data_IF_985312740843
#
_entry.id   IF_985312740843
#
_cell.length_a   1.000
_cell.length_b   1.000
_cell.length_c   1.000
_cell.angle_alpha   90.00
_cell.angle_beta   90.00
_cell.angle_gamma   90.00
#
_symmetry.space_group_name_H-M   'P 1'
#
loop_
_entity.id
_entity.type
_entity.pdbx_description
1 polymer ?
#
# COMPACT_ATOMS: atom_id res chain seq x y z
N UNK A 1 -16.87 -22.65 64.43
CA UNK A 1 -17.89 -21.63 65.44
C UNK A 1 -16.62 -20.44 65.38
N UNK A 2 -16.54 -19.69 63.78
CA UNK A 2 -17.99 -18.93 63.12
C UNK A 2 -17.24 -19.28 62.01
N UNK A 3 -17.85 -19.32 61.03
CA UNK A 3 -18.07 -19.23 59.78
C UNK A 3 -18.27 -17.88 58.70
N UNK A 4 -17.58 -16.70 57.81
CA UNK A 4 -18.05 -16.80 57.26
C UNK A 4 -17.28 -15.98 56.18
N UNK A 5 -17.21 -16.46 54.70
CA UNK A 5 -16.51 -16.00 53.71
C UNK A 5 -17.25 -14.83 52.73
N UNK A 6 -16.43 -13.93 52.33
CA UNK A 6 -16.80 -13.05 51.42
C UNK A 6 -15.69 -12.33 50.54
N UNK A 7 -15.44 -13.21 49.40
CA UNK A 7 -14.94 -11.95 48.06
C UNK A 7 -14.64 -13.19 46.95
N UNK A 8 -15.76 -14.21 46.53
CA UNK A 8 -16.16 -14.60 45.54
C UNK A 8 -17.02 -13.46 44.32
N UNK A 9 -16.34 -12.79 43.80
CA UNK A 9 -17.31 -11.89 43.16
C UNK A 9 -16.36 -10.72 42.07
N UNK A 10 -15.27 -10.30 42.45
CA UNK A 10 -14.89 -8.98 42.04
C UNK A 10 -13.89 -9.40 40.88
N UNK A 11 -13.49 -10.46 40.46
CA UNK A 11 -13.02 -10.59 39.24
C UNK A 11 -13.66 -10.98 38.04
N UNK A 12 -14.86 -11.10 37.78
CA UNK A 12 -15.78 -10.91 36.92
C UNK A 12 -16.09 -9.40 36.45
N UNK A 13 -16.08 -8.96 36.66
CA UNK A 13 -16.12 -6.85 36.27
C UNK A 13 -14.52 -6.94 35.91
N UNK A 14 -13.77 -7.14 36.28
CA UNK A 14 -12.53 -7.34 35.55
C UNK A 14 -12.24 -8.11 34.73
N UNK A 15 -12.41 -9.00 34.86
CA UNK A 15 -12.39 -10.10 33.57
C UNK A 15 -13.12 -9.45 31.92
N UNK A 16 -14.06 -8.75 32.10
CA UNK A 16 -14.55 -7.98 31.32
C UNK A 16 -13.75 -7.09 30.82
N UNK A 17 -12.83 -6.09 31.89
CA UNK A 17 -11.81 -5.27 31.28
C UNK A 17 -10.40 -5.83 30.91
N UNK A 18 -9.85 -6.97 31.27
CA UNK A 18 -8.71 -7.87 31.04
C UNK A 18 -8.92 -8.77 29.59
N UNK A 19 -10.33 -8.80 29.48
CA UNK A 19 -10.24 -9.10 27.72
C UNK A 19 -9.76 -8.49 26.80
N UNK A 20 -9.71 -7.30 27.50
CA UNK A 20 -8.45 -6.30 26.67
C UNK A 20 -7.28 -6.83 26.59
N UNK A 21 -6.94 -8.00 26.43
CA UNK A 21 -5.04 -8.62 26.35
C UNK A 21 -4.98 -7.76 25.11
N UNK A 22 -4.16 -6.42 25.09
CA UNK A 22 -4.21 -6.19 23.93
C UNK A 22 -3.28 -6.97 23.09
N UNK A 23 -3.61 -7.70 22.18
CA UNK A 23 -2.84 -9.24 21.12
C UNK A 23 -2.26 -8.11 20.34
N UNK A 24 -0.62 -8.71 20.28
CA UNK A 24 0.19 -8.11 19.95
C UNK A 24 0.14 -7.89 18.37
N UNK A 25 0.60 -6.81 17.81
CA UNK A 25 0.53 -6.60 16.56
C UNK A 25 0.54 -7.05 15.48
N UNK A 26 1.23 -8.64 15.64
CA UNK A 26 1.46 -9.43 14.25
C UNK A 26 -0.09 -10.32 13.87
N UNK A 27 -0.53 -10.80 15.46
CA UNK A 27 -2.20 -11.19 15.70
C UNK A 27 -3.09 -10.46 15.04
N UNK A 28 -3.00 -8.86 15.39
CA UNK A 28 -3.79 -8.46 15.07
C UNK A 28 -3.65 -8.32 13.41
N UNK A 29 -2.65 -8.54 12.67
CA UNK A 29 -2.30 -8.38 11.38
C UNK A 29 -3.20 -9.52 10.98
N UNK A 30 -3.05 -10.73 11.28
CA UNK A 30 -3.41 -11.86 11.19
C UNK A 30 -4.81 -12.07 11.42
N UNK A 31 -5.40 -11.60 12.13
CA UNK A 31 -6.73 -11.02 12.00
C UNK A 31 -7.90 -9.71 11.49
N UNK A 32 -9.01 -10.41 11.21
CA UNK A 32 -10.00 -9.49 10.48
C UNK A 32 -10.64 -8.86 11.84
N UNK A 33 -11.42 -7.64 12.19
CA UNK A 33 -11.85 -7.20 13.46
C UNK A 33 -13.52 -7.78 12.70
N UNK A 34 -13.75 -8.12 11.89
CA UNK A 34 -15.21 -8.58 11.62
C UNK A 34 -15.91 -10.08 12.27
N UNK A 35 -16.76 -10.09 13.09
CA UNK A 35 -16.95 -11.62 13.27
C UNK A 35 -17.66 -12.29 11.83
N UNK A 36 -17.89 -11.93 10.96
CA UNK A 36 -18.16 -12.29 9.71
C UNK A 36 -17.13 -12.98 8.65
N UNK A 37 -16.13 -12.88 8.89
CA UNK A 37 -14.77 -12.32 8.39
C UNK A 37 -14.06 -14.04 8.87
N UNK A 38 -14.64 -15.08 9.33
CA UNK A 38 -13.56 -16.32 9.49
C UNK A 38 -12.32 -16.50 9.03
N UNK A 39 -11.42 -17.32 9.77
CA UNK A 39 -10.45 -17.11 9.41
C UNK A 39 -9.49 -17.34 8.21
N UNK A 40 -10.35 -18.41 7.17
CA UNK A 40 -10.61 -18.94 6.25
C UNK A 40 -11.10 -18.53 4.95
N UNK A 41 -11.68 -17.33 5.35
CA UNK A 41 -12.13 -16.75 4.05
C UNK A 41 -11.04 -15.22 4.24
N UNK A 42 -10.51 -14.58 5.33
CA UNK A 42 -9.68 -13.56 5.39
C UNK A 42 -8.37 -14.33 4.64
N UNK A 43 -7.84 -15.76 4.75
CA UNK A 43 -6.56 -16.13 4.48
C UNK A 43 -7.21 -16.44 2.75
N UNK A 44 -8.14 -16.68 2.10
CA UNK A 44 -8.97 -16.76 1.03
C UNK A 44 -8.86 -15.07 0.04
N UNK A 45 -9.10 -13.61 1.05
CA UNK A 45 -8.89 -12.45 0.48
C UNK A 45 -7.98 -12.24 0.18
N UNK A 46 -6.65 -12.33 1.42
CA UNK A 46 -5.46 -12.57 1.19
C UNK A 46 -4.72 -12.83 -0.17
N UNK A 47 -4.94 -14.09 0.28
CA UNK A 47 -4.13 -14.79 -1.39
C UNK A 47 -4.83 -14.30 -2.37
N UNK A 48 -5.83 -14.24 -3.05
CA UNK A 48 -6.44 -13.09 -4.28
C UNK A 48 -5.64 -12.38 -4.46
N UNK A 49 -5.50 -10.99 -3.11
CA UNK A 49 -5.27 -9.90 -3.25
C UNK A 49 -3.79 -9.83 -3.53
N UNK A 50 -2.54 -11.08 -3.06
CA UNK A 50 -1.28 -11.06 -3.52
C UNK A 50 -1.43 -11.92 -4.35
N UNK A 51 -2.03 -12.65 -5.24
CA UNK A 51 -2.04 -13.00 -6.24
C UNK A 51 -2.15 -12.36 -7.65
N UNK A 52 -2.95 -10.86 -7.16
CA UNK A 52 -3.25 -9.99 -8.28
C UNK A 52 -1.97 -9.34 -8.01
N UNK A 53 -1.71 -8.49 -6.80
CA UNK A 53 -0.54 -7.48 -6.77
C UNK A 53 0.58 -7.95 -7.84
N UNK A 54 1.32 -9.77 -7.45
CA UNK A 54 1.83 -10.35 -8.03
C UNK A 54 1.98 -10.12 -9.82
N UNK A 55 0.62 -10.30 -10.25
CA UNK A 55 0.44 -10.32 -11.58
C UNK A 55 0.45 -8.98 -11.94
N UNK A 56 -0.01 -7.82 -11.20
CA UNK A 56 0.03 -6.71 -11.46
C UNK A 56 1.37 -5.99 -11.48
N UNK A 57 2.30 -6.41 -10.45
CA UNK A 57 3.33 -5.49 -10.56
C UNK A 57 4.27 -5.92 -11.61
N UNK A 58 4.13 -7.43 -12.49
CA UNK A 58 4.87 -7.94 -13.43
C UNK A 58 4.61 -7.32 -14.49
N UNK A 59 3.12 -7.10 -15.01
CA UNK A 59 2.76 -6.20 -15.81
C UNK A 59 2.72 -5.25 -15.87
N UNK A 60 3.28 -4.14 -14.71
CA UNK A 60 3.43 -2.96 -14.57
C UNK A 60 5.06 -2.88 -14.95
N UNK A 61 5.73 -3.61 -14.45
CA UNK A 61 7.03 -4.16 -14.93
C UNK A 61 7.45 -4.08 -16.33
N UNK A 62 6.94 -5.04 -16.40
CA UNK A 62 7.30 -5.84 -17.97
C UNK A 62 6.77 -4.17 -19.16
N UNK A 63 5.81 -3.60 -18.31
CA UNK A 63 5.34 -1.90 -19.43
C UNK A 63 6.40 -1.51 -19.26
N UNK A 64 6.76 -0.96 -17.84
CA UNK A 64 7.87 0.27 -17.61
C UNK A 64 9.51 -0.16 -18.00
N UNK A 65 9.97 -1.88 -18.52
CA UNK A 65 10.90 -2.00 -19.30
C UNK A 65 10.99 -1.92 -20.70
N UNK A 66 9.99 -1.98 -21.11
CA UNK A 66 9.47 -2.29 -22.80
C UNK A 66 9.17 -1.26 -23.29
N UNK A 67 8.70 0.36 -22.54
CA UNK A 67 8.17 1.44 -22.93
C UNK A 67 9.41 2.07 -22.38
N UNK A 68 10.66 1.95 -22.19
CA UNK A 68 11.69 2.72 -21.90
C UNK A 68 12.14 3.40 -22.86
N UNK A 69 12.26 5.03 -22.41
CA UNK A 69 12.98 5.86 -23.87
C UNK A 69 14.70 5.46 -24.21
N UNK A 70 14.80 6.05 -24.97
CA UNK A 70 15.51 5.25 -26.33
C UNK A 70 16.84 5.99 -25.15
N UNK A 71 17.77 4.99 -24.46
CA UNK A 71 18.86 5.83 -23.53
C UNK A 71 18.62 6.22 -22.47
N UNK A 72 17.58 5.71 -21.90
CA UNK A 72 17.27 5.42 -20.26
C UNK A 72 17.34 4.27 -19.79
N UNK A 73 18.27 4.01 -18.89
CA UNK A 73 18.60 2.39 -18.12
C UNK A 73 17.48 2.20 -17.14
N UNK A 74 16.93 1.16 -17.33
CA UNK A 74 15.93 0.31 -16.36
C UNK A 74 16.30 0.54 -14.94
N UNK A 75 18.34 0.55 -14.35
CA UNK A 75 18.36 1.12 -12.96
C UNK A 75 17.27 1.74 -12.43
N UNK A 76 16.63 2.98 -13.20
CA UNK A 76 15.77 4.30 -12.82
C UNK A 76 15.14 3.72 -12.21
N UNK A 77 14.19 2.57 -12.42
CA UNK A 77 13.29 2.26 -11.64
C UNK A 77 13.29 1.79 -10.05
N UNK A 78 14.29 1.69 -9.74
CA UNK A 78 14.92 1.34 -8.03
C UNK A 78 14.75 2.48 -7.36
N UNK A 79 14.79 3.88 -7.75
CA UNK A 79 14.84 4.93 -7.18
C UNK A 79 13.11 5.36 -7.61
N UNK A 80 12.72 4.95 -8.41
CA UNK A 80 11.30 5.06 -8.47
C UNK A 80 10.16 4.78 -7.19
N UNK A 81 9.37 6.29 -6.66
CA UNK A 81 8.95 6.75 -5.57
C UNK A 81 7.12 5.26 -5.92
N UNK A 82 7.45 5.49 -6.70
CA UNK A 82 5.91 4.51 -6.93
C UNK A 82 6.21 3.13 -7.30
N UNK A 83 7.28 2.62 -7.55
CA UNK A 83 7.71 0.78 -7.68
C UNK A 83 8.15 0.45 -6.67
N UNK A 84 9.23 1.41 -5.29
CA UNK A 84 9.40 1.21 -3.91
C UNK A 84 8.54 1.48 -2.77
N UNK A 85 7.11 1.80 -3.46
CA UNK A 85 6.01 2.38 -2.50
C UNK A 85 5.19 1.06 -3.18
N UNK A 86 4.74 0.51 -4.28
CA UNK A 86 4.64 -0.55 -5.09
C UNK A 86 4.62 -2.04 -4.19
N UNK A 87 6.24 -2.55 -4.10
CA UNK A 87 7.25 -3.32 -3.47
C UNK A 87 7.10 -3.43 -2.29
N UNK A 88 6.75 -2.14 -1.15
CA UNK A 88 6.08 -2.48 -0.14
C UNK A 88 4.91 -3.42 0.12
N UNK A 89 4.01 -2.59 -0.57
CA UNK A 89 2.71 -2.86 -0.38
C UNK A 89 2.63 -4.91 -0.56
N UNK A 90 3.20 -4.94 -1.89
CA UNK A 90 3.46 -6.44 -2.17
C UNK A 90 4.08 -7.00 -0.94
N UNK A 91 5.35 -6.37 -0.05
CA UNK A 91 6.37 -7.38 0.80
C UNK A 91 4.76 -7.08 1.72
N UNK A 92 4.45 -6.16 2.36
CA UNK A 92 3.37 -6.46 3.36
C UNK A 92 2.20 -7.20 3.07
N UNK A 93 1.63 -7.31 1.80
CA UNK A 93 1.11 -8.90 1.00
C UNK A 93 1.45 -9.96 1.60
N UNK A 94 2.31 -10.14 1.15
CA UNK A 94 3.55 -11.53 1.51
C UNK A 94 3.52 -11.97 2.63
N UNK A 95 4.17 -11.06 3.62
CA UNK A 95 4.03 -11.22 4.61
C UNK A 95 3.04 -11.67 6.12
N UNK A 96 1.49 -10.82 5.62
CA UNK A 96 0.39 -11.18 6.33
C UNK A 96 -0.37 -12.21 5.50
N UNK A 97 -0.31 -12.53 4.75
CA UNK A 97 -0.67 -13.87 3.58
C UNK A 97 0.39 -15.02 4.48
N UNK A 98 1.33 -14.70 4.49
CA UNK A 98 1.90 -15.61 5.50
C UNK A 98 1.46 -16.25 6.29
N UNK A 99 1.61 -14.92 7.63
CA UNK A 99 0.93 -15.44 9.27
C UNK A 99 0.05 -15.94 8.83
N UNK A 100 -1.25 -15.18 8.01
CA UNK A 100 -2.80 -15.65 7.88
C UNK A 100 -2.81 -17.16 7.53
N UNK A 101 -1.90 -17.85 6.40
CA UNK A 101 -2.00 -18.80 6.04
C UNK A 101 -1.65 -19.90 7.45
N UNK A 102 -0.27 -19.50 7.96
CA UNK A 102 0.60 -20.28 8.92
C UNK A 102 -0.63 -20.17 10.23
N UNK A 103 -1.39 -19.70 10.52
CA UNK A 103 -1.90 -19.17 12.00
C UNK A 103 -2.85 -20.34 11.32
N UNK A 104 -3.82 -20.42 10.09
CA UNK A 104 -5.22 -21.07 9.93
C UNK A 104 -4.54 -22.89 9.98
N UNK A 105 -3.27 -22.93 8.78
CA UNK A 105 -2.96 -24.51 8.44
C UNK A 105 -2.07 -24.74 9.38
N UNK A 106 -1.12 -24.06 10.30
CA UNK A 106 0.09 -24.70 10.84
C UNK A 106 0.12 -23.84 12.30
N UNK A 107 -0.70 -24.34 13.14
CA UNK A 107 -0.86 -23.52 14.52
C UNK A 107 0.31 -23.26 14.91
N UNK A 108 0.52 -24.36 15.32
CA UNK A 108 1.67 -24.94 16.33
C UNK A 108 3.48 -25.43 15.16
N UNK A 109 3.90 -24.61 14.89
CA UNK A 109 4.98 -24.74 13.78
C UNK A 109 5.88 -25.58 14.63
N UNK A 110 6.04 -25.47 15.95
CA UNK A 110 7.08 -26.49 16.74
C UNK A 110 7.09 -28.10 16.55
N UNK A 111 5.78 -28.09 15.92
CA UNK A 111 5.37 -29.80 15.41
C UNK A 111 5.95 -30.33 14.41
N UNK A 112 6.32 -29.84 13.93
CA UNK A 112 6.75 -30.05 12.60
C UNK A 112 8.34 -30.03 12.71
N UNK A 113 9.00 -31.61 12.70
CA UNK A 113 9.90 -31.90 12.70
C UNK A 113 10.49 -32.10 11.65
N UNK A 114 12.10 -31.63 11.35
CA UNK A 114 12.59 -31.97 10.64
C UNK A 114 13.20 -32.19 9.39
N UNK A 115 12.96 -30.89 8.49
CA UNK A 115 13.19 -31.07 7.23
C UNK A 115 13.08 -29.36 6.18
N UNK A 116 13.15 -28.92 4.79
CA UNK A 116 12.84 -27.95 4.26
C UNK A 116 11.39 -27.44 4.56
N UNK A 117 10.74 -28.30 5.26
CA UNK A 117 9.01 -28.31 5.44
C UNK A 117 9.06 -27.36 6.64
N UNK A 118 9.46 -28.01 7.63
CA UNK A 118 9.83 -27.27 9.07
C UNK A 118 10.26 -25.54 8.83
N UNK A 119 11.66 -25.50 7.76
CA UNK A 119 12.27 -24.48 7.84
C UNK A 119 11.65 -23.09 6.84
N UNK A 120 10.63 -23.39 5.66
CA UNK A 120 9.64 -22.40 5.13
C UNK A 120 8.34 -22.28 6.28
N UNK A 121 7.98 -23.14 6.39
CA UNK A 121 6.95 -23.04 7.69
C UNK A 121 7.32 -22.16 8.93
N UNK A 122 8.60 -22.32 9.31
CA UNK A 122 9.07 -21.55 10.61
C UNK A 122 9.40 -20.00 9.96
N UNK A 123 9.56 -19.76 8.67
CA UNK A 123 10.23 -18.39 7.90
C UNK A 123 8.98 -17.98 8.05
N UNK A 124 7.95 -18.65 7.51
CA UNK A 124 6.72 -17.81 7.10
C UNK A 124 5.46 -17.63 8.35
N UNK A 125 5.71 -18.18 9.53
CA UNK A 125 5.17 -18.25 10.73
C UNK A 125 5.49 -16.81 11.46
N UNK A 126 4.53 -16.43 12.32
CA UNK A 126 4.55 -15.51 12.97
C UNK A 126 5.87 -15.40 13.87
N UNK A 127 6.20 -14.05 14.40
CA UNK A 127 7.63 -14.02 15.11
C UNK A 127 7.55 -14.99 16.41
N UNK A 128 8.91 -15.71 17.23
CA UNK A 128 8.42 -16.86 18.08
C UNK A 128 8.56 -15.93 19.34
N UNK A 129 8.83 -14.32 19.47
CA UNK A 129 8.79 -13.44 20.40
C UNK A 129 7.76 -12.53 20.52
N UNK A 130 6.08 -12.97 20.22
CA UNK A 130 4.94 -12.14 19.96
C UNK A 130 5.13 -11.22 20.78
N UNK A 131 5.34 -11.11 21.89
CA UNK A 131 5.06 -9.97 23.08
C UNK A 131 6.80 -8.77 23.23
N UNK A 132 7.55 -9.35 22.09
CA UNK A 132 8.83 -8.12 21.66
C UNK A 132 8.45 -6.78 21.06
N UNK A 133 8.42 -5.79 22.19
CA UNK A 133 8.29 -4.59 21.87
C UNK A 133 8.81 -3.82 20.75
N UNK A 134 9.70 -4.19 20.50
CA UNK A 134 11.02 -4.02 19.34
C UNK A 134 10.47 -4.80 17.88
N UNK A 135 10.24 -5.51 17.73
CA UNK A 135 9.61 -6.16 16.90
C UNK A 135 8.17 -5.45 16.52
N UNK A 136 7.47 -5.64 17.77
CA UNK A 136 6.00 -4.56 17.33
C UNK A 136 6.19 -3.37 16.86
N UNK A 137 7.50 -3.11 17.31
CA UNK A 137 7.42 -1.08 16.73
C UNK A 137 7.99 -1.39 15.14
N UNK A 138 8.92 -2.28 15.00
CA UNK A 138 9.54 -2.31 13.52
C UNK A 138 8.33 -3.04 12.21
N UNK A 139 7.51 -3.85 12.71
CA UNK A 139 6.40 -4.44 12.25
C UNK A 139 5.13 -3.16 11.97
N UNK A 140 4.81 -2.43 13.07
CA UNK A 140 3.98 -1.09 12.98
C UNK A 140 4.48 -0.44 12.06
N UNK A 141 5.82 -0.07 12.39
CA UNK A 141 6.87 0.99 11.46
C UNK A 141 6.64 0.60 9.94
N UNK A 142 6.55 -0.75 9.75
CA UNK A 142 6.50 -1.10 8.37
C UNK A 142 5.30 -1.12 7.41
N UNK A 143 4.10 -1.33 8.78
CA UNK A 143 2.57 -1.24 7.93
C UNK A 143 2.16 0.26 7.82
N UNK A 144 2.79 1.40 8.80
CA UNK A 144 2.82 2.85 8.52
C UNK A 144 3.03 3.31 7.75
N UNK A 145 4.61 2.74 7.46
CA UNK A 145 5.03 3.64 6.11
C UNK A 145 4.48 3.03 4.81
N UNK A 146 4.04 1.83 4.97
CA UNK A 146 3.47 0.80 3.81
C UNK A 146 2.28 1.65 3.13
N UNK A 147 0.79 1.94 4.13
CA UNK A 147 0.25 2.40 4.20
C UNK A 147 0.16 4.41 3.34
N UNK A 148 0.99 5.31 4.46
CA UNK A 148 0.93 5.93 4.36
C UNK A 148 2.16 6.65 2.14
N UNK A 149 3.00 5.88 2.41
CA UNK A 149 3.54 6.15 1.18
C UNK A 149 3.01 5.87 -0.12
N UNK A 150 1.88 4.59 0.00
CA UNK A 150 0.81 4.43 -0.96
C UNK A 150 -0.43 5.72 -1.32
N UNK A 151 -0.91 6.39 0.10
CA UNK A 151 -1.41 7.05 -0.01
C UNK A 151 -0.82 8.69 -0.40
N UNK A 152 0.55 8.62 -0.12
CA UNK A 152 1.48 10.10 -0.80
C UNK A 152 1.42 9.44 -2.19
N UNK A 153 1.59 8.72 -2.87
CA UNK A 153 1.86 8.21 -4.28
C UNK A 153 0.58 8.57 -4.88
N UNK A 154 -0.20 7.76 -4.57
CA UNK A 154 -1.93 8.36 -5.08
C UNK A 154 -2.27 10.05 -5.09
N UNK A 155 -1.41 10.81 -4.24
CA UNK A 155 -2.36 12.22 -3.92
C UNK A 155 -1.21 12.85 -4.53
N UNK A 156 0.33 12.06 -4.87
CA UNK A 156 1.52 13.01 -5.50
C UNK A 156 0.72 12.96 -7.04
N UNK A 157 0.80 11.34 -7.57
CA UNK A 157 0.43 11.40 -8.95
C UNK A 157 -1.14 12.38 -9.30
N UNK A 158 -1.95 11.65 -8.94
CA UNK A 158 -3.39 12.51 -9.73
C UNK A 158 -3.58 13.72 -9.23
N UNK A 159 -2.41 14.34 -8.27
CA UNK A 159 -2.61 16.05 -8.00
C UNK A 159 -2.00 17.19 -7.97
N UNK A 160 -0.75 16.39 -8.37
CA UNK A 160 0.57 17.07 -8.76
C UNK A 160 1.01 16.56 -10.10
N UNK A 161 1.64 15.35 -10.35
CA UNK A 161 2.12 14.47 -11.44
C UNK A 161 1.00 15.36 -12.84
N UNK A 162 -0.07 14.50 -12.85
CA UNK A 162 -0.79 14.07 -13.59
C UNK A 162 -1.20 15.73 -14.26
N UNK A 163 -1.54 16.69 -13.38
CA UNK A 163 -2.31 18.29 -13.58
C UNK A 163 -0.88 18.57 -14.51
N UNK A 164 0.21 18.79 -14.01
CA UNK A 164 1.17 18.92 -14.79
C UNK A 164 1.98 18.56 -16.28
N UNK A 165 1.61 16.88 -16.20
CA UNK A 165 1.63 16.70 -17.54
C UNK A 165 0.87 17.23 -18.70
N UNK A 166 -0.80 17.36 -17.93
CA UNK A 166 -1.32 17.67 -18.74
C UNK A 166 -1.21 19.34 -19.54
N UNK A 167 -0.82 20.03 -19.00
CA UNK A 167 -0.19 21.69 -19.05
C UNK A 167 1.07 21.69 -19.98
N UNK A 168 2.27 20.99 -19.78
CA UNK A 168 3.01 20.77 -20.61
C UNK A 168 2.80 20.00 -21.50
N UNK A 169 2.16 19.13 -21.98
CA UNK A 169 1.66 18.26 -22.92
C UNK A 169 0.72 19.08 -24.12
N UNK A 170 0.02 19.56 -23.65
CA UNK A 170 -1.06 20.79 -24.44
C UNK A 170 -0.26 21.71 -25.50
N UNK A 171 0.88 22.25 -24.46
CA UNK A 171 1.43 23.96 -24.80
C UNK A 171 2.83 23.24 -25.74
N UNK A 172 2.93 22.06 -26.06
CA UNK A 172 3.93 22.15 -26.71
C UNK A 172 3.19 20.63 -28.35
N UNK A 173 2.74 21.02 -28.54
CA UNK A 173 1.79 20.08 -29.92
C UNK A 173 1.83 21.13 -30.93
N UNK A 174 3.23 21.44 -31.40
CA UNK A 174 3.32 20.99 -33.14
C UNK A 174 2.80 19.93 -32.98
N UNK A 175 1.58 19.83 -34.15
CA UNK A 175 0.75 19.14 -34.66
C UNK A 175 1.48 18.96 -35.98
N UNK A 176 2.79 17.55 -35.71
CA UNK A 176 3.03 17.13 -36.52
C UNK A 176 1.88 16.29 -37.45
N UNK A 177 1.58 17.67 -38.15
CA UNK A 177 0.53 17.11 -39.36
C UNK A 177 1.74 16.99 -40.48
N UNK A 178 1.68 15.41 -40.41
CA UNK A 178 1.63 14.26 -40.99
C UNK A 178 1.57 14.05 -42.73
N UNK A 179 1.36 15.78 -43.50
CA UNK A 179 1.01 15.60 -44.65
C UNK A 179 2.15 15.27 -45.79
N UNK A 180 1.49 13.63 -45.57
CA UNK A 180 2.28 12.78 -46.55
C UNK A 180 1.00 12.34 -46.90
N UNK A 181 0.59 12.47 -48.29
CA UNK A 181 -0.28 12.33 -49.36
C UNK A 181 0.62 10.83 -49.67
N UNK A 182 -0.49 9.93 -50.12
CA UNK A 182 -0.19 8.30 -50.89
C UNK A 182 -0.71 7.26 -50.55
N UNK A 183 -2.41 7.12 -51.01
CA UNK A 183 -2.69 5.59 -51.33
C UNK A 183 -2.62 4.36 -50.83
N UNK A 184 -3.83 4.03 -50.34
CA UNK A 184 -3.86 2.03 -50.47
C UNK A 184 -4.42 1.43 -49.73
N UNK A 185 -5.48 1.60 -49.57
CA UNK A 185 -6.31 0.23 -49.28
C UNK A 185 -5.92 -0.90 -48.64
N UNK A 186 -6.45 -1.64 -47.68
CA UNK A 186 -6.10 -3.04 -46.60
C UNK A 186 -7.22 -3.16 -45.30
N UNK A 187 -8.40 -3.23 -46.01
CA UNK A 187 -9.07 -3.95 -44.63
C UNK A 187 -9.32 -5.33 -44.14
N UNK A 188 -9.49 -5.46 -42.89
CA UNK A 188 -9.58 -6.95 -42.06
C UNK A 188 -8.44 -6.45 -40.95
N UNK A 189 -8.88 -6.57 -39.76
CA UNK A 189 -9.60 -7.68 -38.64
C UNK A 189 -9.71 -7.36 -37.97
N UNK A 190 -10.43 -7.89 -36.73
CA UNK A 190 -10.67 -8.45 -35.70
C UNK A 190 -10.13 -7.64 -34.18
N UNK A 191 -11.00 -7.71 -33.69
CA UNK A 191 -11.25 -8.09 -32.17
C UNK A 191 -10.56 -7.49 -31.20
N UNK A 192 -12.05 -7.02 -30.18
CA UNK A 192 -12.52 -6.75 -29.13
C UNK A 192 -11.65 -4.90 -28.07
N UNK A 193 -11.11 -4.02 -28.92
CA UNK A 193 -10.95 -3.02 -28.10
C UNK A 193 -12.61 -2.15 -27.97
N UNK A 194 -12.63 -1.52 -26.78
CA UNK A 194 -13.50 -1.00 -26.33
C UNK A 194 -12.69 0.52 -26.27
N UNK A 195 -12.84 0.38 -27.82
CA UNK A 195 -12.46 2.07 -28.47
C UNK A 195 -13.81 3.42 -28.68
N UNK A 196 -13.63 4.11 -27.00
CA UNK A 196 -14.26 5.04 -27.01
C UNK A 196 -13.91 6.09 -27.88
N UNK A 197 -14.54 6.26 -29.51
CA UNK A 197 -13.49 7.61 -30.09
C UNK A 197 -13.49 8.90 -29.39
N UNK A 198 -12.41 9.04 -29.32
CA UNK A 198 -11.61 9.71 -28.43
C UNK A 198 -11.94 11.01 -29.13
N UNK A 199 -13.37 11.68 -28.89
CA UNK A 199 -13.38 13.07 -28.53
C UNK A 199 -12.50 14.13 -28.20
N UNK A 200 -11.74 14.89 -28.95
CA UNK A 200 -10.65 15.73 -28.31
C UNK A 200 -11.77 16.50 -27.26
N UNK A 201 -11.05 16.30 -25.87
CA UNK A 201 -11.83 17.28 -24.74
C UNK A 201 -12.01 16.05 -23.69
N UNK A 202 -12.10 14.88 -23.87
CA UNK A 202 -13.11 13.71 -22.60
C UNK A 202 -11.77 13.79 -21.80
N UNK A 203 -12.46 13.80 -20.25
CA UNK A 203 -11.50 13.83 -19.36
C UNK A 203 -11.43 12.13 -18.87
N UNK A 204 -9.87 12.14 -19.01
CA UNK A 204 -9.00 10.77 -18.84
C UNK A 204 -8.72 10.22 -20.64
N UNK A 205 -8.78 10.91 -21.18
CA UNK A 205 -8.15 10.31 -22.70
C UNK A 205 -6.76 10.68 -22.79
N UNK A 206 -6.05 11.00 -22.08
CA UNK A 206 -4.90 10.54 -21.68
C UNK A 206 -4.10 9.67 -21.23
N UNK A 207 -5.39 8.73 -20.20
CA UNK A 207 -4.54 7.62 -19.48
C UNK A 207 -5.78 6.60 -20.45
N UNK A 208 -6.53 6.80 -21.20
CA UNK A 208 -7.45 5.30 -21.77
C UNK A 208 -7.28 5.83 -23.43
N UNK A 209 -6.29 6.99 -23.74
CA UNK A 209 -6.86 6.77 -25.19
C UNK A 209 -5.24 5.95 -25.62
N UNK A 210 -4.26 6.03 -25.21
CA UNK A 210 -2.96 5.27 -25.55
C UNK A 210 -2.69 4.01 -25.69
N UNK A 211 -3.52 3.70 -25.01
CA UNK A 211 -3.32 1.59 -25.07
C UNK A 211 -4.16 1.26 -23.44
N UNK A 212 -4.32 -0.02 -23.42
CA UNK A 212 -5.50 -0.67 -22.29
C UNK A 212 -4.01 -1.32 -21.16
N UNK A 213 -2.36 -1.15 -21.45
CA UNK A 213 -1.40 -1.77 -20.70
C UNK A 213 -1.01 -0.72 -20.14
N UNK A 214 -0.89 0.76 -20.85
CA UNK A 214 -0.68 2.22 -20.22
C UNK A 214 -1.62 2.82 -19.04
N UNK A 215 -3.04 2.63 -18.98
CA UNK A 215 -4.03 2.77 -18.61
C UNK A 215 -4.24 1.91 -17.37
N UNK A 216 -3.81 0.31 -17.26
CA UNK A 216 -3.55 -0.33 -16.14
C UNK A 216 -2.67 -0.05 -15.66
N UNK A 217 -0.93 -0.09 -16.43
CA UNK A 217 -0.11 0.60 -15.05
C UNK A 217 -0.08 1.70 -14.05
N UNK A 218 -0.93 2.68 -14.95
CA UNK A 218 -1.09 3.90 -14.25
C UNK A 218 -2.27 3.54 -13.01
N UNK A 219 -3.18 2.88 -13.50
CA UNK A 219 -4.35 2.86 -12.27
C UNK A 219 -3.32 1.97 -11.30
N UNK A 220 -3.11 0.68 -11.59
CA UNK A 220 -2.22 0.10 -10.71
C UNK A 220 -1.51 1.20 -10.00
N UNK A 221 -0.58 1.76 -10.30
CA UNK A 221 0.48 2.04 -9.70
C UNK A 221 0.08 3.16 -8.28
N UNK A 222 -0.67 3.79 -9.08
CA UNK A 222 -1.38 5.38 -8.33
C UNK A 222 -2.42 4.93 -7.87
N UNK A 223 -3.42 3.90 -8.62
CA UNK A 223 -4.80 4.36 -7.70
C UNK A 223 -5.05 2.77 -6.53
N UNK A 224 -5.09 2.06 -7.02
CA UNK A 224 -5.15 0.36 -6.78
C UNK A 224 -4.77 0.20 -5.49
N UNK A 225 -3.30 -0.06 -5.07
CA UNK A 225 -2.53 0.17 -4.16
C UNK A 225 -3.30 0.95 -2.82
N UNK A 226 -3.71 2.17 -3.07
CA UNK A 226 -4.27 2.69 -2.10
C UNK A 226 -5.89 2.34 -1.57
N UNK A 227 -6.19 1.71 -2.98
CA UNK A 227 -7.31 1.37 -2.42
C UNK A 227 -7.43 0.06 -1.69
N UNK A 228 -6.68 -1.13 -2.27
CA UNK A 228 -6.47 -1.97 -1.50
C UNK A 228 -5.64 -2.09 0.11
N UNK A 229 -5.03 -1.11 0.39
CA UNK A 229 -4.39 -1.02 1.80
C UNK A 229 -5.68 -0.20 2.66
N UNK A 230 -6.86 0.70 2.09
CA UNK A 230 -7.86 0.82 3.07
C UNK A 230 -9.07 -0.02 2.97
N UNK A 231 -8.82 -1.17 2.11
CA UNK A 231 -9.99 -2.55 2.41
C UNK A 231 -8.83 -3.00 3.37
N UNK A 232 -7.79 -2.95 3.54
CA UNK A 232 -6.90 -4.13 4.32
C UNK A 232 -6.96 -3.40 5.66
N UNK A 233 -7.25 -2.03 6.22
CA UNK A 233 -8.08 -1.19 7.07
C UNK A 233 -8.61 -1.56 8.18
N UNK A 234 -9.74 -1.53 6.84
CA UNK A 234 -11.04 -1.37 7.26
C UNK A 234 -11.59 -3.26 7.53
N UNK A 235 -11.18 -4.00 6.85
CA UNK A 235 -11.77 -5.26 6.81
C UNK A 235 -10.94 -6.32 7.03
N UNK A 236 -9.28 -6.68 6.61
CA UNK A 236 -8.55 -7.67 6.60
C UNK A 236 -7.72 -8.01 8.09
N UNK A 237 -7.37 -6.58 8.14
CA UNK A 237 -6.64 -6.66 9.70
C UNK A 237 -7.20 -5.82 10.76
N UNK A 238 -7.00 -6.11 12.09
CA UNK A 238 -7.20 -5.40 13.34
C UNK A 238 -6.66 -4.79 14.16
N UNK A 239 -5.22 -4.76 13.58
CA UNK A 239 -4.15 -3.20 13.93
C UNK A 239 -4.66 -1.83 14.49
N UNK A 240 -4.68 -1.61 16.02
CA UNK A 240 -5.31 -0.28 16.39
C UNK A 240 -3.92 0.61 16.42
N UNK A 241 -4.71 2.04 16.55
CA UNK A 241 -3.98 2.44 17.33
C UNK A 241 -2.68 2.37 18.01
N UNK A 242 -1.63 2.73 17.29
CA UNK A 242 -0.19 3.28 18.40
C UNK A 242 -0.19 3.89 19.23
N UNK A 243 0.09 3.38 20.21
CA UNK A 243 0.38 4.08 21.34
C UNK A 243 1.24 5.40 21.60
N UNK A 244 1.88 5.42 20.48
CA UNK A 244 3.42 6.37 20.84
C UNK A 244 3.49 6.66 19.49
N UNK A 245 2.43 8.03 19.23
CA UNK A 245 1.98 8.41 17.87
C UNK A 245 3.90 9.65 17.25
N UNK A 246 3.93 9.99 18.44
CA UNK A 246 4.98 10.44 17.64
C UNK A 246 6.35 9.96 17.31
N UNK A 247 6.77 8.71 17.14
CA UNK A 247 7.74 8.09 17.34
C UNK A 247 7.64 7.79 15.62
N UNK A 248 6.32 7.32 15.33
CA UNK A 248 5.79 6.68 14.64
C UNK A 248 5.68 8.04 13.32
N UNK A 249 5.63 9.30 13.23
CA UNK A 249 5.59 10.58 13.02
C UNK A 249 6.60 11.03 12.40
N UNK A 250 7.61 10.73 13.30
CA UNK A 250 9.20 10.95 13.51
C UNK A 250 9.63 10.69 12.48
N UNK A 251 9.27 8.84 12.51
CA UNK A 251 10.55 7.67 11.59
C UNK A 251 9.33 8.21 10.35
N UNK A 252 8.20 8.68 10.25
CA UNK A 252 7.96 8.74 9.05
C UNK A 252 8.13 9.78 7.71
N UNK A 253 8.71 11.00 8.82
CA UNK A 253 9.06 12.22 7.97
C UNK A 253 11.14 11.86 7.76
N UNK A 254 11.30 11.11 8.71
CA UNK A 254 12.70 10.60 7.98
C UNK A 254 13.13 9.92 7.31
N UNK A 255 12.16 8.35 6.82
CA UNK A 255 11.64 7.80 5.70
C UNK A 255 11.40 8.53 4.81
N UNK A 256 10.41 9.77 4.67
CA UNK A 256 9.97 10.85 3.66
C UNK A 256 11.36 11.34 3.14
N UNK A 257 12.40 11.62 4.11
CA UNK A 257 13.58 12.84 3.61
C UNK A 257 14.43 11.41 3.01
N UNK A 258 14.92 10.69 4.00
CA UNK A 258 15.43 9.54 3.10
C UNK A 258 15.07 8.95 1.53
N UNK A 259 13.30 8.69 1.61
CA UNK A 259 13.52 8.64 0.06
C UNK A 259 13.88 10.18 -1.08
N UNK A 260 13.72 10.96 -0.28
CA UNK A 260 14.46 12.23 -1.55
C UNK A 260 16.18 11.88 -1.41
N UNK A 261 17.29 11.77 -0.21
CA UNK A 261 18.08 11.27 -0.42
C UNK A 261 18.41 10.24 -1.55
N UNK A 262 17.55 9.15 -1.64
CA UNK A 262 17.56 7.63 -2.31
C UNK A 262 17.49 8.51 -3.98
N UNK A 263 16.39 9.70 -4.08
CA UNK A 263 16.42 9.76 -5.18
C UNK A 263 17.29 10.90 -5.96
N UNK A 264 18.05 11.37 -4.92
CA UNK A 264 19.42 12.20 -5.15
C UNK A 264 20.41 11.47 -6.07
N UNK A 265 20.65 9.95 -5.07
CA UNK A 265 21.37 8.90 -5.32
C UNK A 265 21.05 8.57 -7.09
N UNK A 266 19.82 8.17 -7.06
CA UNK A 266 19.02 7.52 -8.39
C UNK A 266 19.42 8.45 -9.79
N UNK A 267 18.91 9.83 -9.42
CA UNK A 267 19.86 10.81 -10.64
C UNK A 267 21.17 10.71 -10.69
N UNK A 268 22.24 10.56 -9.47
CA UNK A 268 23.68 10.30 -9.59
C UNK A 268 23.95 9.33 -10.59
N UNK A 269 23.06 8.23 -10.29
CA UNK A 269 23.34 7.06 -10.95
C UNK A 269 22.96 6.76 -12.69
N UNK A 270 22.00 7.33 -12.62
CA UNK A 270 21.10 6.88 -14.16
C UNK A 270 20.96 8.34 -15.10
N UNK A 271 21.15 9.70 -14.01
CA UNK A 271 20.67 10.86 -14.64
C UNK A 271 19.49 11.72 -15.31
N UNK A 272 18.53 10.50 -14.45
CA UNK A 272 16.57 11.25 -14.18
C UNK A 272 16.41 10.96 -12.68
N UNK A 273 15.54 12.21 -13.00
CA UNK A 273 15.05 12.18 -11.64
C UNK A 273 13.47 11.43 -11.68
N UNK A 274 12.84 11.05 -10.69
CA UNK A 274 12.58 10.61 -10.24
C UNK A 274 11.00 11.24 -10.20
N UNK A 275 10.92 12.45 -9.83
CA UNK A 275 9.95 13.13 -10.09
C UNK A 275 9.94 14.94 -10.83
N UNK A 276 9.57 15.00 -11.76
CA UNK A 276 9.91 16.21 -12.29
C UNK A 276 10.22 17.77 -11.31
N UNK A 277 9.44 17.59 -10.36
CA UNK A 277 9.49 18.50 -9.40
C UNK A 277 11.16 18.59 -8.38
N UNK A 278 11.97 17.73 -8.99
CA UNK A 278 13.18 17.83 -8.17
C UNK A 278 14.36 18.48 -8.87
N UNK A 279 13.83 18.59 -10.41
CA UNK A 279 14.54 18.86 -11.26
C UNK A 279 14.89 20.90 -11.40
N UNK A 280 15.52 21.46 -11.14
CA UNK A 280 16.22 22.76 -10.50
C UNK A 280 15.47 23.39 -12.02
N UNK A 281 15.79 22.72 -13.60
CA UNK A 281 15.35 23.15 -14.39
C UNK A 281 13.61 23.08 -14.71
N UNK A 282 13.22 22.06 -14.69
CA UNK A 282 11.66 21.70 -14.44
C UNK A 282 11.07 22.58 -13.72
N UNK A 283 11.38 22.60 -12.09
CA UNK A 283 10.65 22.98 -11.11
C UNK A 283 10.97 24.76 -11.18
N UNK A 284 12.05 25.52 -12.14
CA UNK A 284 12.18 26.69 -12.36
C UNK A 284 13.13 27.63 -11.35
N UNK A 285 13.35 27.06 -10.30
CA UNK A 285 14.53 27.22 -9.12
C UNK A 285 14.86 26.07 -8.01
N UNK A 286 16.28 26.66 -7.48
CA UNK A 286 16.63 25.66 -6.52
C UNK A 286 15.53 25.72 -5.26
N UNK A 287 15.30 27.29 -5.21
CA UNK A 287 14.53 26.90 -3.99
C UNK A 287 12.28 26.16 -4.27
N UNK A 288 12.23 26.04 -4.91
CA UNK A 288 10.99 25.32 -5.81
C UNK A 288 11.37 23.90 -5.76
N UNK A 289 12.33 23.51 -6.02
CA UNK A 289 12.72 22.17 -5.42
C UNK A 289 12.74 22.43 -3.76
N UNK A 290 13.43 22.92 -3.64
CA UNK A 290 13.51 22.97 -2.27
C UNK A 290 12.26 22.42 -1.52
N UNK A 291 11.03 23.52 -1.71
CA UNK A 291 9.74 24.12 -1.68
C UNK A 291 9.04 22.59 -1.38
N UNK A 292 9.17 21.81 -2.84
CA UNK A 292 8.50 20.38 -2.98
C UNK A 292 8.93 19.59 -2.53
N UNK A 293 10.50 19.53 -2.08
CA UNK A 293 11.03 18.68 -1.14
C UNK A 293 10.71 18.58 0.34
N UNK A 294 10.16 20.06 1.10
CA UNK A 294 9.16 20.12 2.25
C UNK A 294 7.86 19.43 2.37
N UNK A 295 7.18 19.98 0.91
CA UNK A 295 5.86 19.63 0.65
C UNK A 295 5.67 18.01 0.58
N UNK A 296 6.72 17.32 0.27
CA UNK A 296 6.71 16.32 0.07
C UNK A 296 7.01 15.59 1.79
N UNK A 297 7.94 15.76 2.44
CA UNK A 297 8.22 15.16 3.51
C UNK A 297 7.05 15.71 4.69
N UNK A 298 6.39 17.00 4.53
CA UNK A 298 5.05 17.11 5.01
C UNK A 298 3.81 16.50 4.83
N UNK A 299 3.66 15.75 3.47
CA UNK A 299 2.86 15.03 3.12
C UNK A 299 2.78 14.12 3.89
N UNK A 300 3.85 12.91 4.43
CA UNK A 300 3.62 12.09 5.08
C UNK A 300 3.04 11.98 6.43
N UNK A 301 2.79 13.27 7.22
CA UNK A 301 2.30 13.30 8.07
C UNK A 301 0.41 13.20 8.33
N UNK A 302 0.31 14.20 7.13
CA UNK A 302 -0.86 14.63 6.73
C UNK A 302 -1.57 12.86 6.29
N UNK A 303 -0.74 12.37 5.41
CA UNK A 303 -1.21 10.53 4.79
C UNK A 303 -1.44 9.67 6.05
N UNK A 304 -0.46 10.06 7.33
CA UNK A 304 -0.81 9.27 8.47
C UNK A 304 -1.97 9.75 9.64
N UNK A 305 -2.62 11.00 9.15
CA UNK A 305 -3.76 11.50 9.90
C UNK A 305 -4.61 10.86 9.13
N UNK A 306 -4.68 10.56 7.72
CA UNK A 306 -5.82 10.03 6.94
C UNK A 306 -5.75 8.52 7.20
N UNK A 307 -4.74 7.87 7.32
CA UNK A 307 -4.67 6.25 7.99
C UNK A 307 -5.48 6.56 9.35
N UNK A 308 -5.13 7.04 10.14
CA UNK A 308 -5.60 7.14 11.65
C UNK A 308 -7.38 7.33 11.13
N UNK A 309 -7.65 7.63 10.50
CA UNK A 309 -9.30 8.42 9.72
C UNK A 309 -9.58 6.81 10.04
N UNK A 310 -9.24 6.41 8.78
CA UNK A 310 -9.59 4.78 7.84
C UNK A 310 -9.73 3.72 9.53
N UNK A 311 -9.06 3.63 10.52
CA UNK A 311 -8.44 2.92 12.06
C UNK A 311 -9.44 3.39 12.98
N UNK A 312 -9.75 4.65 12.84
CA UNK A 312 -11.10 5.03 13.42
C UNK A 312 -12.19 4.80 12.95
N UNK A 313 -12.81 4.75 11.91
CA UNK A 313 -14.19 4.25 11.36
C UNK A 313 -14.16 2.83 11.52
N UNK A 314 -13.49 2.14 11.25
CA UNK A 314 -13.74 0.62 11.33
C UNK A 314 -13.48 0.84 13.28
N UNK A 315 -12.66 1.18 13.83
CA UNK A 315 -13.35 0.85 15.40
C UNK A 315 -13.94 1.04 15.83
N UNK A 316 -15.06 2.29 15.31
CA UNK A 316 -16.44 3.01 15.18
C UNK A 316 -17.26 2.21 14.86
N UNK A 317 -17.45 1.38 13.70
CA UNK A 317 -18.55 0.37 13.21
C UNK A 317 -18.37 -1.26 13.87
N UNK A 318 -16.95 -1.50 14.11
CA UNK A 318 -16.85 -2.79 15.40
C UNK A 318 -17.04 -2.95 16.58
N UNK A 319 -17.24 -1.32 17.17
CA UNK A 319 -17.46 -1.62 18.68
C UNK A 319 -18.99 -2.10 18.82
N UNK A 320 -19.81 -1.62 18.27
CA UNK A 320 -21.42 -1.65 18.45
C UNK A 320 -21.92 -3.67 18.22
N UNK A 321 -21.15 -4.15 17.66
CA UNK A 321 -21.22 -5.89 17.32
C UNK A 321 -20.55 -6.51 18.47
N UNK A 322 -19.16 -5.93 19.13
CA UNK A 322 -19.04 -6.72 20.13
C UNK A 322 -19.62 -6.35 20.97
N UNK A 323 -20.50 -5.40 21.74
CA UNK A 323 -21.57 -5.04 22.86
C UNK A 323 -22.91 -5.80 22.21
N UNK A 324 -22.98 -5.83 20.97
CA UNK A 324 -24.13 -6.62 21.44
C UNK A 324 -24.14 -8.28 21.67
N UNK A 325 -22.65 -8.82 20.92
CA UNK A 325 -22.44 -10.29 20.92
C UNK A 325 -21.92 -10.48 22.79
N UNK A 326 -21.37 -9.95 23.63
CA UNK A 326 -21.19 -9.27 24.99
C UNK A 326 -22.81 -9.87 25.62
N UNK A 327 -23.61 -8.77 25.01
CA UNK A 327 -25.22 -8.63 25.65
C UNK A 327 -26.05 -9.43 25.67
N UNK A 328 -25.39 -10.95 24.35
CA UNK A 328 -26.55 -12.18 24.35
C UNK A 328 -26.18 -13.35 24.28
N UNK A 329 -24.81 -13.13 25.53
CA UNK A 329 -24.25 -14.32 26.02
C UNK A 329 -23.88 -15.32 24.75
N UNK A 330 -22.89 -15.06 23.96
CA UNK A 330 -21.99 -15.83 22.97
C UNK A 330 -21.01 -16.63 23.95
#
# INVERSE_FOLDING_TARGET
>A
MDSTPLLVGSNELSAGRALLQDHPVFLRASHSPWCFIPQNVLVFFRGLILAYLIAASILVLNYETTDAAPGETNARLFFDFAIISGAMVLLYFIITFSWTFTHLYYPDPEEIDGGVESWVVNLMSLPRNLASLRQQFYFTLLYITTVVFSFMNTVIYWSITRPYDLENNDDGGTGDDDNGNGDGNGDNGDGNGFSLAAAPNTPFSDIFGEGWLKAFAIVNLFGITSIILVFEILFLNSIRRPSTISAYLFALMVFAGLYIGWAYIGHAATGIYPFFWLDPAEAGSQEAVTAYAIGFVLLAPIMFIFMQGFVGIRESLVRPHVIIQEGLGA
#
